data_IF_160887516866
#
_entry.id   IF_160887516866
#
_cell.length_a   1.000
_cell.length_b   1.000
_cell.length_c   1.000
_cell.angle_alpha   90.00
_cell.angle_beta   90.00
_cell.angle_gamma   90.00
#
_symmetry.space_group_name_H-M   'P 1'
#
loop_
_entity.id
_entity.type
_entity.pdbx_description
1 polymer ?
#
# COMPACT_ATOMS: atom_id res chain seq x y z
N UNK A 1 -13.21 4.81 10.74
CA UNK A 1 -13.45 4.07 9.84
C UNK A 1 -13.08 2.47 9.74
N UNK A 2 -13.88 1.79 9.79
CA UNK A 2 -14.06 -0.27 9.99
C UNK A 2 -12.96 -0.30 9.14
N UNK A 3 -12.02 -1.11 9.08
CA UNK A 3 -11.27 -1.86 8.37
C UNK A 3 -12.79 -3.00 8.00
N UNK A 4 -12.70 -3.95 6.79
CA UNK A 4 -13.58 -4.52 6.52
C UNK A 4 -12.98 -5.56 5.71
N UNK A 5 -12.74 -7.18 5.81
CA UNK A 5 -12.21 -8.57 5.19
C UNK A 5 -13.40 -9.06 5.36
N UNK A 6 -13.66 -9.63 4.01
CA UNK A 6 -14.56 -10.43 3.10
C UNK A 6 -15.96 -10.29 3.76
N UNK A 7 -16.24 -8.94 3.85
CA UNK A 7 -17.84 -8.49 3.98
C UNK A 7 -17.80 -8.33 5.74
N UNK A 8 -16.84 -8.43 6.56
CA UNK A 8 -17.05 -8.30 8.04
C UNK A 8 -16.17 -7.20 8.58
N UNK A 9 -17.01 -6.89 9.82
CA UNK A 9 -16.27 -5.24 10.53
C UNK A 9 -14.55 -6.13 11.33
N UNK A 10 -13.57 -5.62 10.44
CA UNK A 10 -12.11 -6.44 11.91
C UNK A 10 -11.70 -5.94 12.87
N UNK A 11 -11.63 -6.28 14.00
CA UNK A 11 -11.00 -6.07 15.34
C UNK A 11 -9.70 -7.03 15.45
N UNK A 12 -8.70 -6.74 15.82
CA UNK A 12 -7.47 -7.16 15.98
C UNK A 12 -6.77 -6.17 16.64
N UNK A 13 -5.41 -6.84 17.52
CA UNK A 13 -4.79 -6.00 18.31
C UNK A 13 -3.55 -6.13 17.81
N UNK A 14 -3.23 -7.20 17.28
CA UNK A 14 -1.41 -7.07 16.89
C UNK A 14 -1.90 -7.77 15.14
N UNK A 15 -0.76 -7.60 13.94
CA UNK A 15 -0.46 -8.35 12.98
C UNK A 15 -0.60 -10.00 13.01
N UNK A 16 0.16 -10.14 14.07
CA UNK A 16 0.09 -12.01 14.10
C UNK A 16 -1.36 -12.24 14.28
N UNK A 17 -2.36 -11.93 15.19
CA UNK A 17 -3.40 -12.27 15.36
C UNK A 17 -4.34 -11.69 14.11
N UNK A 18 -4.35 -10.85 13.24
CA UNK A 18 -5.24 -10.38 12.06
C UNK A 18 -4.41 -12.08 10.93
N UNK A 19 -3.10 -12.15 11.08
CA UNK A 19 -2.70 -13.37 10.23
C UNK A 19 -2.81 -14.36 10.47
N UNK A 20 -2.92 -15.00 11.51
CA UNK A 20 -3.88 -16.31 12.18
C UNK A 20 -5.42 -16.08 11.73
N UNK A 21 -6.03 -15.00 11.58
CA UNK A 21 -7.32 -15.46 11.57
C UNK A 21 -7.88 -15.23 9.69
N UNK A 22 -6.48 -14.62 9.54
CA UNK A 22 -6.90 -14.19 7.56
C UNK A 22 -5.13 -14.79 6.73
N UNK A 23 -5.19 -16.33 6.86
CA UNK A 23 -4.25 -16.71 6.08
C UNK A 23 -4.11 -16.79 4.90
N UNK A 24 -4.83 -16.29 4.07
CA UNK A 24 -4.51 -15.96 2.89
C UNK A 24 -4.15 -14.74 2.33
N UNK A 25 -4.39 -13.45 3.17
CA UNK A 25 -3.24 -12.20 3.46
C UNK A 25 -1.75 -12.66 3.36
N UNK A 26 -1.00 -13.51 4.47
CA UNK A 26 -0.06 -13.94 4.72
C UNK A 26 0.64 -14.94 3.58
N UNK A 27 0.22 -15.82 3.13
CA UNK A 27 0.34 -16.31 1.62
C UNK A 27 0.81 -15.25 0.59
N UNK A 28 -0.24 -14.38 0.74
CA UNK A 28 -0.46 -13.26 -0.78
C UNK A 28 0.91 -12.17 -0.35
N UNK A 29 1.48 -12.38 0.96
CA UNK A 29 2.90 -11.03 1.55
C UNK A 29 3.85 -12.04 0.77
N UNK A 30 3.60 -13.53 0.89
CA UNK A 30 4.87 -14.36 0.68
C UNK A 30 5.19 -14.56 -0.58
N UNK A 31 4.09 -14.47 -1.59
CA UNK A 31 4.03 -14.45 -2.59
C UNK A 31 4.81 -13.25 -3.12
N UNK A 32 4.29 -11.95 -2.33
CA UNK A 32 4.88 -10.61 -3.33
C UNK A 32 6.10 -10.34 -2.70
N UNK A 33 6.45 -10.61 -1.51
CA UNK A 33 8.35 -10.67 -1.16
C UNK A 33 9.00 -11.61 -1.49
N UNK A 34 8.72 -12.64 -2.94
CA UNK A 34 9.40 -13.76 -3.65
C UNK A 34 9.35 -13.10 -4.77
N UNK A 35 8.69 -12.01 -5.30
CA UNK A 35 8.77 -11.13 -6.56
C UNK A 35 10.18 -10.37 -6.72
N UNK A 36 10.79 -10.66 -7.97
CA UNK A 36 11.94 -9.97 -8.43
C UNK A 36 11.56 -8.50 -8.01
N UNK A 37 12.86 -7.83 -7.94
CA UNK A 37 13.03 -6.29 -7.93
C UNK A 37 12.93 -5.80 -9.75
N UNK A 38 11.77 -4.81 -9.81
CA UNK A 38 11.49 -4.33 -10.85
C UNK A 38 11.90 -2.94 -11.23
N UNK A 39 12.81 -2.47 -12.32
CA UNK A 39 13.63 -1.06 -12.34
C UNK A 39 12.11 -0.82 -13.23
N UNK A 40 11.89 0.25 -12.62
CA UNK A 40 10.95 1.04 -13.36
C UNK A 40 11.24 2.26 -14.38
N UNK A 41 10.72 2.59 -15.10
CA UNK A 41 11.21 3.56 -16.20
C UNK A 41 10.96 4.93 -15.96
N UNK A 42 11.56 5.91 -15.78
CA UNK A 42 11.08 7.31 -15.45
C UNK A 42 10.01 7.55 -16.16
N UNK A 43 9.75 7.20 -17.40
CA UNK A 43 8.44 8.09 -17.96
C UNK A 43 6.83 7.36 -17.59
N UNK A 44 6.22 8.27 -17.28
CA UNK A 44 4.80 7.81 -17.05
C UNK A 44 4.77 7.14 -15.05
N UNK A 45 6.07 7.58 -14.58
CA UNK A 45 6.37 7.36 -13.33
C UNK A 45 5.87 8.77 -12.16
N UNK A 46 5.18 8.71 -11.00
CA UNK A 46 4.88 9.64 -10.28
C UNK A 46 6.03 9.01 -8.85
N UNK A 47 7.16 9.51 -8.47
CA UNK A 47 7.52 8.66 -7.48
C UNK A 47 7.02 10.17 -5.92
N UNK A 48 6.56 8.98 -5.31
CA UNK A 48 6.13 9.70 -3.79
C UNK A 48 7.01 9.80 -2.98
N UNK A 49 7.67 10.97 -2.26
CA UNK A 49 8.69 10.85 -1.24
C UNK A 49 8.18 10.07 0.45
N UNK A 50 9.17 10.05 0.98
CA UNK A 50 8.49 9.78 2.66
C UNK A 50 7.73 11.42 3.24
N UNK A 51 6.88 10.83 3.62
CA UNK A 51 5.41 11.81 4.34
C UNK A 51 4.61 12.60 3.12
N UNK A 52 4.93 12.35 1.56
CA UNK A 52 4.31 12.44 0.56
C UNK A 52 2.90 11.59 0.43
N UNK A 53 2.02 12.56 -0.16
CA UNK A 53 0.61 11.58 -0.90
C UNK A 53 0.38 11.76 -2.18
N UNK A 54 0.18 11.16 -3.10
CA UNK A 54 -0.23 11.39 -4.49
C UNK A 54 -1.72 10.38 -4.85
N UNK A 55 -2.86 10.80 -5.64
CA UNK A 55 -3.71 10.53 -6.03
C UNK A 55 -4.04 10.76 -7.76
N UNK A 56 -4.38 9.43 -8.30
CA UNK A 56 -3.98 9.51 -9.69
C UNK A 56 -5.33 8.59 -10.37
N UNK A 57 -5.93 9.05 -11.13
CA UNK A 57 -7.33 8.81 -11.87
C UNK A 57 -6.73 7.84 -12.79
N UNK A 58 -7.44 7.03 -13.06
CA UNK A 58 -7.07 5.89 -14.02
C UNK A 58 -7.20 7.09 -15.85
N UNK A 59 -8.00 7.70 -15.55
CA UNK A 59 -8.48 8.60 -16.63
C UNK A 59 -6.57 9.83 -16.29
N UNK A 60 -5.64 9.47 -16.12
CA UNK A 60 -4.28 10.75 -16.30
C UNK A 60 -3.59 9.58 -17.65
N UNK A 61 -3.96 10.33 -18.42
CA UNK A 61 -2.44 9.57 -19.37
C UNK A 61 -1.22 10.04 -19.39
N UNK A 62 -1.06 11.08 -18.05
CA UNK A 62 0.54 11.03 -17.90
C UNK A 62 1.26 10.27 -17.17
N UNK A 63 0.56 9.85 -15.87
CA UNK A 63 0.60 8.89 -15.26
C UNK A 63 0.47 7.35 -14.89
N UNK A 64 1.58 6.68 -14.98
CA UNK A 64 1.57 5.26 -15.18
C UNK A 64 1.34 4.38 -13.93
N UNK A 65 2.17 4.54 -13.03
CA UNK A 65 3.16 3.83 -12.33
C UNK A 65 3.36 5.01 -10.98
N UNK A 66 2.48 4.43 -9.95
CA UNK A 66 3.10 5.30 -8.80
C UNK A 66 3.95 4.38 -7.74
N UNK A 67 5.25 5.14 -7.07
CA UNK A 67 5.71 4.49 -6.42
C UNK A 67 6.61 4.77 -5.37
N UNK A 68 7.22 4.42 -4.08
CA UNK A 68 8.24 4.87 -3.30
C UNK A 68 9.29 3.95 -3.00
N UNK A 69 10.52 4.65 -2.46
CA UNK A 69 11.55 3.70 -2.31
C UNK A 69 11.85 3.94 -0.64
N UNK A 70 12.87 3.40 -0.11
CA UNK A 70 13.60 4.05 1.06
C UNK A 70 12.94 3.25 2.51
N UNK A 71 11.59 2.42 2.27
CA UNK A 71 10.98 2.13 3.18
C UNK A 71 11.61 1.09 4.31
N UNK A 72 11.92 1.82 5.39
CA UNK A 72 13.16 1.07 6.29
C UNK A 72 12.24 0.47 7.40
N UNK A 73 11.79 1.76 8.41
CA UNK A 73 10.77 1.73 9.62
C UNK A 73 8.99 2.18 8.99
N UNK A 74 9.40 2.49 8.09
CA UNK A 74 7.94 3.42 7.38
C UNK A 74 6.94 2.70 6.58
N UNK A 75 5.88 2.69 6.61
CA UNK A 75 4.55 1.89 5.58
C UNK A 75 4.52 2.33 4.49
N UNK A 76 4.37 1.57 3.35
CA UNK A 76 4.12 2.03 1.72
C UNK A 76 2.40 1.67 1.86
N UNK A 77 1.49 2.79 1.74
CA UNK A 77 -0.12 2.51 1.94
C UNK A 77 -0.17 2.73 0.16
N UNK A 78 -1.27 1.87 -0.38
CA UNK A 78 -1.89 2.03 -1.56
C UNK A 78 -3.36 1.63 -1.10
N UNK A 79 -4.07 2.34 -1.72
CA UNK A 79 -5.31 3.00 -1.44
C UNK A 79 -6.21 2.85 -2.71
N UNK A 80 -7.09 1.65 -3.30
CA UNK A 80 -7.41 1.83 -4.28
C UNK A 80 -8.65 1.50 -4.27
N UNK A 81 -9.43 2.83 -5.00
CA UNK A 81 -10.94 3.14 -5.04
C UNK A 81 -11.33 1.71 -6.29
N UNK A 82 -11.97 0.93 -6.38
CA UNK A 82 -12.76 0.41 -7.27
C UNK A 82 -13.94 0.66 -8.25
N UNK A 83 -14.69 1.57 -7.96
CA UNK A 83 -15.94 2.22 -8.36
C UNK A 83 -15.84 3.30 -8.82
N UNK A 84 -14.61 4.37 -8.83
CA UNK A 84 -14.20 5.58 -9.68
C UNK A 84 -12.83 4.76 -9.59
N UNK A 85 -12.03 4.64 -11.16
CA UNK A 85 -10.81 3.65 -11.29
C UNK A 85 -9.80 4.71 -10.99
N UNK A 86 -10.01 5.38 -9.27
CA UNK A 86 -9.27 6.43 -8.72
C UNK A 86 -8.14 5.77 -7.92
N UNK A 87 -6.59 5.77 -8.09
CA UNK A 87 -5.43 5.18 -6.97
C UNK A 87 -5.11 6.26 -6.42
N UNK A 88 -5.03 5.71 -5.13
CA UNK A 88 -4.66 6.71 -4.05
C UNK A 88 -3.48 6.17 -3.24
N UNK A 89 -2.25 6.63 -3.75
CA UNK A 89 -0.82 6.32 -2.86
C UNK A 89 -0.91 7.42 -1.81
N UNK A 90 -0.24 6.79 -0.64
CA UNK A 90 0.00 7.50 0.98
C UNK A 90 1.34 6.97 1.24
N UNK A 91 2.34 7.04 1.14
CA UNK A 91 3.62 7.37 1.89
C UNK A 91 3.09 7.58 3.85
N UNK A 92 2.29 7.25 4.47
CA UNK A 92 2.74 7.25 6.25
C UNK A 92 4.04 7.00 6.37
N UNK A 93 4.76 8.27 6.89
CA UNK A 93 5.31 8.03 7.74
C UNK A 93 4.83 7.94 8.97
N UNK A 94 4.84 6.04 9.71
CA UNK A 94 4.77 5.95 10.80
C UNK A 94 6.47 6.10 11.56
N UNK A 95 6.68 7.60 11.94
CA UNK A 95 7.96 7.62 13.00
C UNK A 95 7.21 6.89 14.47
N UNK A 96 7.71 5.52 14.56
CA UNK A 96 8.14 4.87 15.63
C UNK A 96 8.24 5.97 16.55
N UNK A 97 6.86 6.63 17.07
CA UNK A 97 7.76 7.93 18.03
C UNK A 97 7.46 7.04 19.42
N UNK A 98 8.61 6.49 19.72
CA UNK A 98 8.63 5.58 21.07
C UNK A 98 8.74 7.49 22.02
N UNK A 99 7.46 7.11 22.70
CA UNK A 99 7.49 8.02 23.91
C UNK A 99 7.45 7.42 25.08
#
# INVERSE_FOLDING_TARGET
>A
MPLIVDGRIEDFRSFEDFAVKHQHFKENAKIFCKKPLRKVERSGTLYVTQREHATVTQDDETITVLGSDDATTCHIIVLRHTGRFDFHAIIFQSILLSR
#
